data_IF_744067536824
#
_entry.id   IF_744067536824
#
_cell.length_a   1.000
_cell.length_b   1.000
_cell.length_c   1.000
_cell.angle_alpha   90.00
_cell.angle_beta   90.00
_cell.angle_gamma   90.00
#
_symmetry.space_group_name_H-M   'P 1'
#
loop_
_entity.id
_entity.type
_entity.pdbx_description
1 polymer ?
#
# COMPACT_ATOMS: atom_id res chain seq x y z
N UNK A 1 -32.17 18.56 -2.46
CA UNK A 1 -31.54 19.89 -2.32
C UNK A 1 -31.63 20.33 -3.55
N UNK A 2 -31.80 21.96 -4.00
CA UNK A 2 -31.71 22.61 -5.39
C UNK A 2 -30.97 23.83 -5.06
N UNK A 3 -30.23 24.44 -6.05
CA UNK A 3 -29.07 25.31 -6.00
C UNK A 3 -29.35 26.35 -4.93
N UNK A 4 -30.32 27.44 -4.69
CA UNK A 4 -31.20 28.36 -3.90
C UNK A 4 -30.35 27.33 -2.11
N UNK A 5 -31.01 26.33 -1.75
CA UNK A 5 -31.17 25.77 -0.66
C UNK A 5 -29.33 25.33 -1.05
N UNK A 6 -28.42 25.09 -1.79
CA UNK A 6 -27.47 24.36 -1.51
C UNK A 6 -26.44 25.38 -1.39
N UNK A 7 -26.64 26.71 -1.93
CA UNK A 7 -25.96 28.01 -1.59
C UNK A 7 -26.43 28.53 0.14
N UNK A 8 -27.28 27.95 0.43
CA UNK A 8 -27.56 29.20 1.71
C UNK A 8 -27.43 27.75 2.50
N UNK A 9 -26.98 26.49 2.70
CA UNK A 9 -26.21 25.65 3.39
C UNK A 9 -24.82 25.19 3.67
N UNK A 10 -24.25 25.98 1.92
CA UNK A 10 -22.84 25.20 1.64
C UNK A 10 -22.42 26.83 2.53
N UNK A 11 -23.14 27.92 2.32
CA UNK A 11 -22.18 28.96 3.16
C UNK A 11 -22.55 28.27 4.83
N UNK A 12 -23.76 28.34 5.48
CA UNK A 12 -23.78 27.75 7.21
C UNK A 12 -22.61 26.48 7.35
N UNK A 13 -22.39 25.57 5.90
CA UNK A 13 -21.27 25.02 6.20
C UNK A 13 -19.99 25.66 6.40
N UNK A 14 -19.56 26.33 5.50
CA UNK A 14 -18.49 27.14 5.29
C UNK A 14 -18.10 27.89 6.78
N UNK A 15 -19.40 28.59 6.98
CA UNK A 15 -18.99 28.63 8.74
C UNK A 15 -18.65 28.41 9.87
N UNK A 16 -19.20 26.79 9.44
CA UNK A 16 -19.18 25.49 10.99
C UNK A 16 -17.67 25.09 10.45
N UNK A 17 -17.14 25.19 9.25
CA UNK A 17 -16.11 24.71 9.34
C UNK A 17 -15.05 25.60 9.74
N UNK A 18 -14.91 26.82 9.63
CA UNK A 18 -14.23 27.94 9.54
C UNK A 18 -14.30 27.81 11.23
N UNK A 19 -15.53 28.00 12.29
CA UNK A 19 -15.44 27.90 13.51
C UNK A 19 -14.87 26.74 14.08
N UNK A 20 -15.17 25.65 13.55
CA UNK A 20 -14.36 24.78 14.55
C UNK A 20 -13.19 24.26 14.37
N UNK A 21 -12.08 25.23 13.01
CA UNK A 21 -11.09 25.14 12.86
C UNK A 21 -10.26 26.34 13.67
N UNK A 22 -11.02 27.25 13.76
CA UNK A 22 -10.67 28.21 14.92
C UNK A 22 -10.74 28.24 16.02
N UNK A 23 -11.52 27.58 16.69
CA UNK A 23 -12.17 27.09 18.05
C UNK A 23 -11.43 25.58 18.07
N UNK A 24 -10.83 24.83 17.72
CA UNK A 24 -10.46 23.38 17.55
C UNK A 24 -9.55 23.12 18.94
N UNK A 25 -8.72 24.03 19.42
CA UNK A 25 -7.87 24.07 20.10
C UNK A 25 -8.80 23.91 21.53
N UNK A 26 -9.61 23.97 21.74
CA UNK A 26 -10.97 24.11 22.97
C UNK A 26 -11.31 22.62 23.12
N UNK A 27 -11.30 21.93 21.52
CA UNK A 27 -12.07 20.28 21.71
C UNK A 27 -10.38 19.52 22.06
N UNK A 28 -11.03 18.15 22.81
CA UNK A 28 -10.80 17.06 23.19
C UNK A 28 -9.73 17.07 21.91
N UNK A 29 -8.56 16.53 22.03
CA UNK A 29 -7.78 16.24 20.89
C UNK A 29 -7.86 14.27 20.63
N UNK A 30 -7.95 13.73 21.48
CA UNK A 30 -8.42 12.00 21.22
C UNK A 30 -9.34 12.58 22.07
N UNK A 31 -10.41 11.14 21.48
CA UNK A 31 -11.89 10.92 22.08
C UNK A 31 -11.80 10.09 23.09
N UNK A 32 -12.97 10.23 24.10
CA UNK A 32 -13.09 9.41 25.25
C UNK A 32 -14.18 8.27 25.08
N UNK A 33 -13.74 7.52 23.49
CA UNK A 33 -15.26 6.45 23.52
C UNK A 33 -14.81 5.13 23.15
N UNK A 34 -15.38 4.58 23.64
CA UNK A 34 -15.19 2.75 23.37
C UNK A 34 -15.43 2.42 21.99
N UNK A 35 -14.50 1.06 21.17
CA UNK A 35 -14.97 0.46 20.18
C UNK A 35 -16.30 0.21 19.83
N UNK A 36 -16.91 0.70 18.84
CA UNK A 36 -18.28 0.56 18.50
C UNK A 36 -19.48 1.03 19.12
N UNK A 37 -19.22 2.31 20.34
CA UNK A 37 -20.08 3.59 19.97
C UNK A 37 -21.04 4.00 19.53
N UNK A 38 -20.52 4.34 18.02
CA UNK A 38 -21.33 5.07 17.14
C UNK A 38 -22.74 3.75 16.81
N UNK A 39 -22.69 3.08 17.01
CA UNK A 39 -23.21 1.55 16.47
C UNK A 39 -24.56 1.53 17.22
N UNK A 40 -24.91 2.51 18.38
CA UNK A 40 -26.24 2.28 19.18
C UNK A 40 -26.81 3.82 18.77
N UNK A 41 -25.86 5.05 18.13
CA UNK A 41 -26.58 5.98 18.47
C UNK A 41 -27.11 6.68 16.29
N UNK A 42 -26.61 5.79 15.51
CA UNK A 42 -27.17 5.08 14.45
C UNK A 42 -28.27 4.21 14.27
N UNK A 43 -28.99 4.22 13.29
CA UNK A 43 -30.48 3.57 12.95
C UNK A 43 -29.49 2.42 12.00
N UNK A 44 -30.61 0.94 12.47
CA UNK A 44 -29.47 0.20 11.73
C UNK A 44 -30.19 -0.61 10.62
N UNK A 45 -30.88 0.31 10.35
CA UNK A 45 -30.84 0.36 8.29
C UNK A 45 -31.34 1.70 7.92
N UNK A 46 -30.88 2.24 7.03
CA UNK A 46 -31.27 3.61 5.81
C UNK A 46 -32.49 3.95 6.23
N UNK A 47 -32.61 5.16 6.20
CA UNK A 47 -34.05 5.90 5.82
C UNK A 47 -34.90 6.01 4.96
N UNK A 48 -35.94 5.32 5.00
CA UNK A 48 -36.64 4.90 3.69
C UNK A 48 -37.06 6.49 3.05
N UNK A 49 -37.30 7.31 3.97
CA UNK A 49 -37.78 9.13 3.51
C UNK A 49 -36.44 9.72 3.75
N UNK A 50 -36.37 11.39 3.12
CA UNK A 50 -35.29 11.91 3.10
C UNK A 50 -35.29 12.20 4.45
N UNK A 51 -34.37 12.50 5.43
CA UNK A 51 -33.96 13.54 6.72
C UNK A 51 -33.75 15.36 6.11
N UNK A 52 -33.74 15.81 7.19
CA UNK A 52 -33.59 17.28 6.66
C UNK A 52 -31.81 17.66 7.09
N UNK A 53 -31.68 19.06 6.47
CA UNK A 53 -30.13 19.16 6.39
C UNK A 53 -29.89 18.96 8.30
N UNK A 54 -30.73 20.23 8.77
CA UNK A 54 -31.07 20.39 10.48
C UNK A 54 -30.58 19.13 11.15
N UNK A 55 -30.90 17.97 10.84
CA UNK A 55 -31.03 16.86 11.58
C UNK A 55 -29.61 15.61 11.31
N UNK A 56 -29.04 16.02 9.92
CA UNK A 56 -27.82 15.44 9.95
C UNK A 56 -26.55 16.55 10.24
N UNK A 57 -26.76 17.28 10.53
CA UNK A 57 -25.66 18.43 10.92
C UNK A 57 -25.47 18.60 12.25
N UNK A 58 -26.97 18.69 13.15
CA UNK A 58 -27.05 18.66 14.43
C UNK A 58 -26.23 16.88 15.24
N UNK A 59 -26.10 15.93 14.04
CA UNK A 59 -26.22 14.74 14.75
C UNK A 59 -24.46 14.04 14.01
N UNK A 60 -23.88 16.08 13.72
CA UNK A 60 -22.48 15.95 13.20
C UNK A 60 -21.63 16.16 14.60
N UNK A 61 -22.08 16.76 15.12
CA UNK A 61 -21.85 17.21 16.36
C UNK A 61 -22.06 16.27 17.56
N UNK A 62 -23.69 16.22 17.83
CA UNK A 62 -23.87 15.13 18.70
C UNK A 62 -23.38 13.72 18.74
N UNK A 63 -23.17 13.27 17.49
CA UNK A 63 -22.74 12.02 17.09
C UNK A 63 -21.35 11.23 16.65
N UNK A 64 -21.02 12.67 16.02
CA UNK A 64 -20.18 12.19 15.39
C UNK A 64 -18.74 13.06 15.67
N UNK A 65 -18.30 14.27 16.19
CA UNK A 65 -17.63 15.06 16.71
C UNK A 65 -17.33 14.32 18.13
N UNK A 66 -18.00 13.62 18.82
CA UNK A 66 -17.48 13.24 19.88
C UNK A 66 -16.21 12.53 20.47
N UNK A 67 -16.49 11.66 19.02
CA UNK A 67 -15.24 10.44 18.33
C UNK A 67 -14.18 11.09 17.56
N UNK A 68 -14.28 11.99 16.64
CA UNK A 68 -12.89 12.75 15.88
C UNK A 68 -12.22 12.38 16.70
N UNK A 69 -10.62 11.91 16.41
CA UNK A 69 -9.64 12.51 17.00
C UNK A 69 -9.11 13.77 15.79
N UNK A 70 -8.96 14.82 16.68
CA UNK A 70 -8.99 16.12 15.99
C UNK A 70 -7.49 16.89 15.40
N UNK A 71 -7.18 15.85 14.47
CA UNK A 71 -5.70 15.87 13.88
C UNK A 71 -4.56 17.15 13.30
N UNK A 72 -5.83 18.19 13.50
CA UNK A 72 -5.16 19.63 13.08
C UNK A 72 -5.46 20.59 14.61
N UNK A 73 -5.70 19.98 16.01
CA UNK A 73 -5.38 20.77 17.15
C UNK A 73 -4.01 21.16 17.28
N UNK A 74 -3.32 21.88 18.05
CA UNK A 74 -2.71 22.96 18.21
C UNK A 74 -1.69 21.23 19.13
N UNK A 75 -2.31 20.73 19.60
CA UNK A 75 -2.04 19.95 20.69
C UNK A 75 -2.17 18.36 20.06
N UNK A 76 -2.28 18.29 19.15
CA UNK A 76 -2.15 16.85 18.45
C UNK A 76 -0.41 16.36 18.08
N UNK A 77 0.42 16.32 18.50
CA UNK A 77 1.75 15.67 18.24
C UNK A 77 1.63 14.16 18.10
N UNK A 78 1.25 13.49 17.75
CA UNK A 78 1.27 12.37 16.83
C UNK A 78 1.86 11.76 15.63
N UNK A 79 2.52 10.61 14.98
CA UNK A 79 2.98 10.61 13.94
C UNK A 79 3.29 11.72 12.91
N UNK A 80 2.55 12.19 11.80
CA UNK A 80 3.56 13.63 11.61
C UNK A 80 2.27 14.61 11.20
N UNK A 81 2.53 15.53 10.60
CA UNK A 81 1.58 16.29 10.45
C UNK A 81 0.64 16.11 9.01
N UNK A 82 -0.64 16.29 9.01
CA UNK A 82 -1.89 16.22 8.00
C UNK A 82 -1.88 17.59 7.72
N UNK A 83 -2.00 17.54 6.38
CA UNK A 83 -1.78 19.25 5.54
C UNK A 83 -3.16 19.88 5.35
N UNK A 84 -3.34 20.93 6.06
CA UNK A 84 -4.49 21.35 6.05
C UNK A 84 -5.00 23.06 5.73
N UNK A 85 -5.69 23.25 4.60
CA UNK A 85 -5.80 24.70 4.06
C UNK A 85 -6.83 25.24 3.88
N UNK A 86 -7.36 26.39 3.63
CA UNK A 86 -8.73 26.89 3.04
C UNK A 86 -8.44 26.81 1.98
N UNK A 87 -7.63 27.22 1.14
CA UNK A 87 -7.24 27.46 0.32
C UNK A 87 -7.33 26.22 -0.94
N UNK A 88 -6.69 24.90 -0.11
CA UNK A 88 -7.43 23.61 -0.35
C UNK A 88 -8.68 22.90 -0.61
N UNK A 89 -9.12 23.42 0.58
CA UNK A 89 -10.69 22.75 1.03
C UNK A 89 -11.85 23.97 -0.06
N UNK A 90 -11.28 25.37 -0.60
CA UNK A 90 -11.93 26.00 -1.48
C UNK A 90 -11.75 25.03 -2.91
N UNK A 91 -10.45 24.93 -3.29
CA UNK A 91 -10.41 24.20 -4.38
C UNK A 91 -11.13 22.86 -4.45
N UNK A 92 -10.91 21.56 -3.27
CA UNK A 92 -12.00 20.70 -3.14
C UNK A 92 -13.31 21.00 -3.42
N UNK A 93 -13.84 22.21 -3.15
CA UNK A 93 -15.01 22.36 -3.32
C UNK A 93 -15.55 22.31 -4.91
N UNK A 94 -14.47 22.89 -5.62
CA UNK A 94 -14.65 23.59 -6.91
C UNK A 94 -14.44 22.35 -7.43
N UNK A 95 -13.45 21.30 -7.34
CA UNK A 95 -13.19 20.38 -7.99
C UNK A 95 -14.71 19.27 -7.89
N UNK A 96 -15.18 19.21 -6.74
CA UNK A 96 -16.74 18.61 -6.66
C UNK A 96 -17.40 19.52 -7.56
N UNK A 97 -17.48 20.89 -7.84
CA UNK A 97 -18.48 21.47 -8.47
C UNK A 97 -18.13 21.19 -10.22
N UNK A 98 -16.99 20.79 -10.45
CA UNK A 98 -16.64 20.73 -11.83
C UNK A 98 -16.82 19.07 -11.71
N UNK A 99 -16.93 18.22 -11.21
CA UNK A 99 -16.73 16.69 -11.31
C UNK A 99 -16.35 16.55 -12.65
N UNK A 100 -15.42 16.48 -12.85
CA UNK A 100 -14.80 16.16 -14.57
C UNK A 100 -14.07 14.98 -14.13
N UNK A 101 -14.34 14.26 -15.26
CA UNK A 101 -13.63 12.31 -15.19
C UNK A 101 -12.50 13.08 -16.18
N UNK A 102 -10.97 12.58 -15.77
CA UNK A 102 -9.56 12.94 -16.53
C UNK A 102 -9.20 12.21 -17.27
N UNK A 103 -9.67 10.61 -17.82
CA UNK A 103 -9.48 9.71 -18.61
C UNK A 103 -8.44 10.00 -19.51
N UNK A 104 -8.74 11.53 -20.30
CA UNK A 104 -7.93 11.45 -21.57
C UNK A 104 -7.54 12.85 -21.61
N UNK A 105 -6.70 13.90 -21.77
CA UNK A 105 -6.61 14.90 -22.61
C UNK A 105 -7.85 15.44 -22.82
N UNK A 106 -8.58 14.68 -23.98
CA UNK A 106 -9.68 15.27 -24.69
C UNK A 106 -11.16 15.24 -23.44
N UNK A 107 -11.18 14.63 -22.42
CA UNK A 107 -12.13 14.25 -21.14
C UNK A 107 -12.17 15.42 -20.42
N UNK A 108 -10.82 16.36 -19.95
CA UNK A 108 -10.97 17.26 -19.37
C UNK A 108 -9.62 18.17 -19.49
N UNK A 109 -9.09 18.92 -20.62
CA UNK A 109 -8.01 19.67 -21.00
C UNK A 109 -7.45 19.80 -19.96
N UNK A 110 -7.98 20.71 -19.55
CA UNK A 110 -7.76 21.56 -17.94
C UNK A 110 -7.49 20.26 -16.79
N UNK A 111 -7.65 19.72 -16.68
CA UNK A 111 -7.66 18.95 -15.04
C UNK A 111 -5.91 18.06 -15.84
N UNK A 112 -5.96 17.76 -17.07
CA UNK A 112 -4.52 17.23 -17.73
C UNK A 112 -3.41 18.14 -17.61
N UNK A 113 -3.63 19.00 -18.30
CA UNK A 113 -2.26 19.96 -18.25
C UNK A 113 -2.67 21.09 -17.14
N UNK A 114 -3.12 21.32 -16.28
CA UNK A 114 -2.76 21.79 -14.49
C UNK A 114 -1.85 20.90 -13.84
N UNK A 115 -2.51 19.54 -13.95
CA UNK A 115 -1.73 18.71 -13.44
C UNK A 115 -0.52 18.46 -13.75
N UNK A 116 -0.02 18.52 -15.66
CA UNK A 116 1.29 18.74 -15.79
C UNK A 116 1.97 20.08 -15.06
N UNK A 117 1.75 21.42 -15.61
CA UNK A 117 1.93 22.81 -15.12
C UNK A 117 2.60 22.06 -12.94
N UNK A 118 1.55 21.91 -12.75
CA UNK A 118 1.51 21.65 -11.28
C UNK A 118 2.91 21.02 -11.02
N UNK A 119 3.11 19.56 -11.54
CA UNK A 119 4.34 18.79 -11.49
C UNK A 119 5.53 19.45 -11.53
N UNK A 120 5.64 20.30 -13.09
CA UNK A 120 6.83 20.73 -13.39
C UNK A 120 6.51 21.72 -12.19
N UNK A 121 5.59 22.63 -11.80
CA UNK A 121 5.97 23.72 -10.55
C UNK A 121 7.14 22.91 -9.48
N UNK A 122 6.21 21.78 -9.13
CA UNK A 122 6.74 21.30 -7.55
C UNK A 122 8.16 20.95 -7.86
N UNK A 123 8.29 19.56 -9.12
CA UNK A 123 9.62 19.49 -9.97
C UNK A 123 11.41 20.62 -9.72
N UNK A 124 10.47 21.59 -9.91
CA UNK A 124 11.23 22.72 -9.63
C UNK A 124 11.74 23.45 -8.07
N UNK A 125 10.29 23.47 -7.81
CA UNK A 125 10.82 23.83 -5.99
C UNK A 125 11.57 22.66 -5.64
N UNK A 126 11.50 21.82 -5.76
CA UNK A 126 12.38 20.31 -5.59
C UNK A 126 13.91 20.58 -5.91
N UNK A 127 14.13 21.20 -7.37
CA UNK A 127 15.36 21.74 -7.82
C UNK A 127 15.81 20.20 -8.56
N UNK A 128 14.53 19.63 -8.75
CA UNK A 128 14.77 18.51 -9.96
C UNK A 128 15.57 18.85 -10.88
N UNK A 129 16.52 17.75 -11.92
CA UNK A 129 16.72 17.92 -13.46
C UNK A 129 15.96 18.34 -14.10
N UNK A 130 15.95 19.17 -15.30
CA UNK A 130 15.13 19.41 -16.02
C UNK A 130 14.50 18.09 -17.23
N UNK A 131 15.48 17.15 -16.91
CA UNK A 131 15.01 16.00 -17.54
C UNK A 131 13.70 15.09 -16.73
N UNK A 132 13.33 15.76 -15.63
CA UNK A 132 12.37 15.07 -14.57
C UNK A 132 10.62 16.11 -15.13
N UNK A 133 11.18 16.91 -15.49
CA UNK A 133 10.08 17.64 -15.88
C UNK A 133 9.17 17.65 -17.50
N UNK A 134 8.22 18.02 -17.46
CA UNK A 134 7.07 17.97 -18.62
C UNK A 134 7.63 19.20 -19.69
N UNK A 135 7.75 20.19 -19.45
CA UNK A 135 8.49 21.41 -20.12
C UNK A 135 7.16 21.20 -21.18
N UNK A 136 7.48 22.22 -22.35
CA UNK A 136 7.00 22.34 -23.24
C UNK A 136 6.93 21.29 -24.81
N UNK A 137 7.67 20.22 -24.40
CA UNK A 137 7.85 19.30 -25.33
C UNK A 137 8.88 18.50 -24.78
N UNK A 138 9.43 18.10 -23.46
CA UNK A 138 10.25 17.29 -22.83
C UNK A 138 9.38 15.60 -22.98
N UNK A 139 10.80 14.96 -22.75
CA UNK A 139 10.35 13.72 -22.37
C UNK A 139 10.18 13.15 -21.03
N UNK A 140 10.53 14.19 -20.14
CA UNK A 140 10.09 13.58 -19.05
C UNK A 140 8.88 14.15 -18.34
N UNK A 141 8.42 14.16 -16.96
CA UNK A 141 7.00 14.70 -16.53
C UNK A 141 6.77 13.64 -14.84
N UNK A 142 6.19 14.61 -14.46
CA UNK A 142 5.37 14.10 -13.63
C UNK A 142 3.96 13.55 -13.37
N UNK A 143 3.34 12.98 -12.59
CA UNK A 143 1.88 12.30 -12.61
C UNK A 143 1.79 12.37 -10.95
N UNK A 144 0.52 12.25 -10.62
CA UNK A 144 0.06 12.25 -9.57
C UNK A 144 -0.56 10.41 -9.61
N UNK A 145 0.25 9.88 -9.18
CA UNK A 145 -0.27 8.15 -9.28
C UNK A 145 -0.35 8.43 -7.73
N UNK A 146 -1.46 7.21 -7.38
CA UNK A 146 -1.45 6.05 -5.62
C UNK A 146 -1.19 4.29 -6.64
N UNK A 147 -0.19 3.97 -5.69
CA UNK A 147 0.29 2.94 -5.32
C UNK A 147 0.21 2.33 -4.35
N UNK A 148 -0.89 1.48 -4.15
CA UNK A 148 -1.11 0.76 -2.59
C UNK A 148 -0.26 -0.63 -2.80
N UNK A 149 0.58 -1.15 -1.26
CA UNK A 149 1.47 -1.93 -1.56
C UNK A 149 0.92 -2.67 -0.11
N UNK A 150 0.66 -4.12 -1.19
CA UNK A 150 0.37 -5.40 0.00
C UNK A 150 1.86 -6.29 -0.11
N UNK A 151 2.69 -5.98 1.68
CA UNK A 151 3.55 -6.59 1.74
C UNK A 151 4.54 -5.81 1.25
N UNK A 152 4.92 -4.70 1.65
CA UNK A 152 6.41 -3.78 1.83
C UNK A 152 7.75 -4.38 1.63
N UNK A 153 8.49 -4.11 0.95
CA UNK A 153 9.91 -5.04 1.03
C UNK A 153 11.00 -4.96 2.43
N UNK A 154 10.13 -3.35 3.08
CA UNK A 154 11.29 -3.18 4.13
C UNK A 154 11.12 -4.19 5.37
N UNK A 155 9.47 -4.15 5.62
CA UNK A 155 9.06 -4.63 6.78
C UNK A 155 7.81 -5.65 6.93
N UNK A 156 7.03 -5.85 5.53
CA UNK A 156 6.04 -6.47 5.05
C UNK A 156 4.58 -5.82 5.48
N UNK A 157 4.88 -4.20 5.58
CA UNK A 157 3.18 -3.83 5.72
C UNK A 157 2.86 -3.82 4.83
N UNK A 158 1.36 -3.50 5.07
CA UNK A 158 0.07 -3.39 4.18
C UNK A 158 -0.87 -2.44 4.66
N UNK A 159 -0.66 -1.71 3.14
CA UNK A 159 -1.60 -0.45 3.13
C UNK A 159 -3.09 -0.69 3.11
N UNK A 160 -3.77 0.26 3.76
CA UNK A 160 -5.25 0.18 3.91
C UNK A 160 -5.72 0.42 2.78
N UNK A 161 -6.15 -0.79 1.88
CA UNK A 161 -6.90 -0.39 1.03
C UNK A 161 -8.40 0.17 1.14
N UNK A 162 -9.27 -0.34 1.90
CA UNK A 162 -10.56 0.08 2.33
C UNK A 162 -10.37 1.71 2.85
N UNK A 163 -9.46 2.00 3.11
CA UNK A 163 -9.39 3.46 3.38
C UNK A 163 -8.76 4.34 1.98
N UNK A 164 -7.69 3.94 1.27
CA UNK A 164 -7.12 4.26 -0.16
C UNK A 164 -8.50 4.26 -1.11
N UNK A 165 -8.99 2.94 -1.08
CA UNK A 165 -9.86 2.66 -2.77
C UNK A 165 -10.60 3.29 -2.74
N UNK A 166 -11.84 3.60 -1.77
CA UNK A 166 -12.75 4.79 -1.91
C UNK A 166 -12.29 6.36 -2.32
N UNK A 167 -10.80 6.66 -1.51
CA UNK A 167 -10.48 8.10 -2.24
C UNK A 167 -10.38 7.97 -3.48
N UNK A 168 -9.26 6.81 -4.01
CA UNK A 168 -9.14 7.02 -5.49
C UNK A 168 -10.18 6.76 -7.03
N UNK A 169 -11.54 5.91 -6.03
CA UNK A 169 -12.42 5.85 -6.71
C UNK A 169 -13.30 7.28 -6.68
N UNK A 170 -13.59 7.73 -5.68
CA UNK A 170 -14.03 9.02 -5.65
C UNK A 170 -13.30 9.77 -6.79
N UNK A 171 -12.11 10.38 -6.52
CA UNK A 171 -11.04 11.03 -7.40
C UNK A 171 -10.77 10.65 -8.55
N UNK A 172 -11.51 10.03 -9.15
CA UNK A 172 -11.06 9.11 -10.21
C UNK A 172 -9.18 8.79 -10.79
N UNK A 173 -9.02 8.29 -9.58
CA UNK A 173 -7.75 8.11 -9.65
C UNK A 173 -7.15 6.48 -10.05
N UNK A 174 -5.98 6.35 -10.78
CA UNK A 174 -5.74 4.71 -10.85
C UNK A 174 -5.20 4.48 -9.74
N UNK A 175 -5.59 3.26 -9.19
CA UNK A 175 -5.26 2.36 -8.15
C UNK A 175 -4.77 1.34 -8.36
N UNK A 176 -3.43 0.99 -8.24
CA UNK A 176 -2.35 0.37 -8.32
C UNK A 176 -2.28 -0.31 -7.19
N UNK A 177 -2.67 -1.82 -7.44
CA UNK A 177 -2.12 -2.87 -6.14
C UNK A 177 -0.86 -3.21 -6.30
N UNK A 178 0.38 -3.35 -5.46
CA UNK A 178 1.62 -4.06 -5.75
C UNK A 178 1.84 -5.16 -4.61
N UNK A 179 1.54 -6.41 -4.79
CA UNK A 179 1.12 -7.73 -3.47
C UNK A 179 2.40 -8.31 -3.96
N UNK A 180 3.49 -7.88 -5.04
CA UNK A 180 4.63 -8.96 -5.15
C UNK A 180 5.20 -10.14 -4.39
N UNK A 181 5.52 -9.85 -3.07
CA UNK A 181 5.67 -10.66 -2.11
C UNK A 181 4.04 -11.30 -1.56
N UNK A 182 3.78 -10.66 -0.97
CA UNK A 182 2.34 -11.39 -0.32
C UNK A 182 1.02 -11.46 -1.18
N UNK A 183 0.86 -11.22 -2.12
CA UNK A 183 -0.03 -11.94 -3.12
C UNK A 183 0.15 -13.22 -3.65
N UNK A 184 1.02 -13.81 -2.92
CA UNK A 184 1.23 -15.48 -3.20
C UNK A 184 0.42 -16.23 -1.45
N UNK A 185 0.38 -15.57 -0.76
CA UNK A 185 -0.44 -15.99 0.32
C UNK A 185 -1.95 -15.62 0.78
N UNK A 186 -2.40 -14.89 -0.68
CA UNK A 186 -4.00 -14.82 -0.40
C UNK A 186 -4.73 -16.16 -1.27
N UNK A 187 -3.41 -17.22 -1.78
CA UNK A 187 -4.49 -18.50 -1.81
C UNK A 187 -4.94 -19.40 -0.22
N UNK A 188 -4.33 -18.53 0.29
CA UNK A 188 -4.98 -18.98 2.05
C UNK A 188 -5.80 -18.34 2.61
N UNK A 189 -6.83 -18.90 2.79
CA UNK A 189 -8.26 -18.38 3.06
C UNK A 189 -8.13 -17.05 4.12
N UNK A 190 -6.79 -17.66 5.26
CA UNK A 190 -7.14 -17.15 6.27
C UNK A 190 -5.75 -15.77 6.20
N UNK A 191 -5.47 -15.60 5.45
CA UNK A 191 -4.38 -14.23 4.79
C UNK A 191 -5.24 -13.23 3.68
N UNK A 192 -6.47 -13.78 3.53
CA UNK A 192 -6.99 -13.25 2.38
C UNK A 192 -7.69 -11.70 3.18
N UNK A 193 -7.81 -11.44 4.00
CA UNK A 193 -8.45 -10.36 4.65
C UNK A 193 -7.50 -9.37 4.11
N UNK A 194 -5.95 -9.33 4.18
CA UNK A 194 -4.93 -8.27 4.12
C UNK A 194 -4.88 -8.16 2.64
N UNK A 195 -6.28 -8.53 1.86
CA UNK A 195 -6.59 -7.91 0.29
C UNK A 195 -7.88 -7.61 0.11
N UNK A 196 -8.31 -7.61 1.84
CA UNK A 196 -10.03 -6.64 1.68
C UNK A 196 -10.03 -4.95 0.69
N UNK A 197 -10.49 -4.83 0.38
CA UNK A 197 -10.79 -3.55 -0.63
C UNK A 197 -9.94 -3.19 -2.13
N UNK A 198 -9.38 -4.44 -2.87
CA UNK A 198 -9.12 -5.06 -3.89
C UNK A 198 -10.16 -4.80 -4.96
N UNK A 199 -11.44 -4.80 -4.85
CA UNK A 199 -12.67 -4.64 -6.01
C UNK A 199 -12.10 -2.95 -6.26
N UNK A 200 -11.48 -1.83 -5.45
CA UNK A 200 -11.52 -0.56 -5.62
C UNK A 200 -10.31 -0.43 -6.98
N UNK A 201 -9.17 -1.63 -6.73
CA UNK A 201 -7.95 -1.42 -7.28
C UNK A 201 -8.62 -1.73 -9.51
N UNK A 202 -8.11 -0.55 -10.06
CA UNK A 202 -7.33 -0.80 -11.42
C UNK A 202 -6.90 -1.65 -11.67
N UNK A 203 -5.80 -1.71 -11.33
CA UNK A 203 -4.83 -3.22 -11.41
C UNK A 203 -4.05 -3.64 -10.09
N UNK A 204 -3.92 -5.01 -10.27
CA UNK A 204 -3.09 -5.94 -9.41
C UNK A 204 -1.83 -6.63 -9.88
N UNK A 205 -0.72 -7.46 -8.92
CA UNK A 205 -0.08 -7.95 -9.34
C UNK A 205 0.45 -8.49 -7.99
N UNK A 206 1.35 -9.81 -8.54
CA UNK A 206 1.83 -10.31 -7.70
C UNK A 206 3.12 -11.41 -8.45
N UNK A 207 3.97 -11.73 -7.68
CA UNK A 207 4.95 -12.28 -8.34
C UNK A 207 5.15 -13.60 -7.89
N UNK A 208 4.13 -14.99 -8.51
CA UNK A 208 4.57 -16.07 -8.26
C UNK A 208 6.41 -17.15 -8.38
N UNK A 209 6.82 -16.13 -8.95
CA UNK A 209 8.68 -16.48 -8.77
C UNK A 209 9.27 -15.79 -7.43
N UNK A 210 8.52 -15.03 -6.36
CA UNK A 210 8.89 -14.85 -4.98
C UNK A 210 8.43 -15.88 -3.99
N UNK A 211 7.04 -16.44 -4.29
CA UNK A 211 7.08 -17.38 -3.14
C UNK A 211 6.04 -18.30 -3.40
N UNK A 212 5.53 -18.39 -4.59
CA UNK A 212 4.87 -19.40 -5.02
C UNK A 212 5.39 -20.49 -5.99
N UNK A 213 6.86 -21.13 -5.73
CA UNK A 213 7.52 -22.25 -6.35
C UNK A 213 7.81 -22.19 -7.65
N UNK A 214 7.40 -20.64 -8.29
CA UNK A 214 7.80 -20.96 -9.83
C UNK A 214 9.10 -19.92 -10.04
N UNK A 215 9.87 -20.72 -11.02
CA UNK A 215 11.21 -20.34 -11.58
C UNK A 215 11.20 -18.93 -12.07
N UNK A 216 11.99 -17.85 -11.66
CA UNK A 216 12.33 -16.81 -12.44
C UNK A 216 12.60 -16.88 -13.54
N UNK A 217 12.02 -15.85 -14.46
CA UNK A 217 10.64 -14.46 -14.61
C UNK A 217 9.20 -15.08 -14.42
N UNK A 218 8.73 -14.67 -13.61
CA UNK A 218 7.18 -14.59 -13.53
C UNK A 218 6.81 -14.00 -12.56
N UNK A 219 6.09 -12.91 -13.27
CA UNK A 219 5.01 -11.70 -12.58
C UNK A 219 3.92 -11.84 -13.20
N UNK A 220 2.87 -11.71 -12.66
CA UNK A 220 1.57 -11.84 -13.00
C UNK A 220 0.88 -10.79 -12.77
N UNK A 221 0.00 -10.19 -13.53
CA UNK A 221 -0.72 -8.93 -13.73
C UNK A 221 -1.94 -9.12 -13.79
N UNK A 222 -3.31 -8.19 -13.46
CA UNK A 222 -4.20 -8.53 -13.98
C UNK A 222 -4.75 -6.75 -13.97
N UNK A 223 -5.63 -6.65 -15.12
CA UNK A 223 -6.08 -5.05 -15.61
C UNK A 223 -7.67 -4.74 -15.09
N UNK A 224 -8.30 -4.52 -14.62
CA UNK A 224 -9.99 -4.53 -14.59
C UNK A 224 -10.22 -4.33 -15.84
N UNK A 225 -9.97 -3.03 -16.24
CA UNK A 225 -10.01 -2.17 -18.05
C UNK A 225 -9.28 -3.22 -18.98
N UNK A 226 -9.53 -4.02 -19.88
CA UNK A 226 -8.01 -4.38 -20.75
C UNK A 226 -7.93 -2.94 -21.65
N UNK A 227 -8.96 -2.60 -22.18
CA UNK A 227 -8.82 -1.08 -23.64
C UNK A 227 -7.77 -0.61 -22.56
N UNK A 228 -8.06 -0.27 -21.53
CA UNK A 228 -6.92 1.05 -21.08
C UNK A 228 -5.29 0.29 -20.88
N UNK A 229 -5.24 -0.81 -20.55
CA UNK A 229 -3.72 -1.02 -21.18
C UNK A 229 -3.00 -1.03 -22.69
N UNK A 230 -4.41 -1.51 -23.52
CA UNK A 230 -4.22 -2.39 -24.84
C UNK A 230 -3.96 -0.64 -25.70
N UNK A 231 -4.98 0.08 -25.10
CA UNK A 231 -4.74 1.59 -25.87
C UNK A 231 -3.09 1.99 -25.80
N UNK A 232 -2.63 1.81 -24.52
CA UNK A 232 -1.20 2.01 -25.19
C UNK A 232 -0.13 1.74 -25.22
N UNK A 233 -0.52 0.01 -25.60
CA UNK A 233 0.52 -0.59 -25.67
C UNK A 233 0.13 -0.99 -27.80
N UNK A 234 -0.85 -0.71 -28.00
CA UNK A 234 -1.70 -1.17 -29.41
C UNK A 234 -0.22 -1.32 -30.45
N UNK A 235 -0.29 -1.88 -31.57
CA UNK A 235 0.95 -2.32 -32.65
C UNK A 235 0.35 -3.33 -33.35
N UNK A 236 -0.14 -2.96 -34.41
CA UNK A 236 -0.80 -3.77 -35.10
C UNK A 236 -0.25 -3.31 -37.09
N UNK A 237 0.71 -3.88 -37.32
CA UNK A 237 1.05 -3.74 -38.39
C UNK A 237 0.39 -4.97 -39.54
N UNK A 238 0.56 -4.65 -40.54
CA UNK A 238 0.06 -5.81 -41.61
C UNK A 238 0.38 -7.71 -40.78
N UNK A 239 1.63 -7.40 -41.14
CA UNK A 239 2.29 -8.84 -41.06
C UNK A 239 2.36 -9.53 -40.03
N UNK A 240 1.46 -8.92 -38.86
CA UNK A 240 0.93 -9.57 -37.86
C UNK A 240 -0.55 -9.90 -37.34
N UNK A 241 -1.63 -9.31 -38.39
CA UNK A 241 -3.06 -9.59 -38.62
C UNK A 241 -2.67 -10.97 -38.78
N UNK A 242 -4.12 -11.50 -38.07
CA UNK A 242 -4.94 -12.74 -38.36
C UNK A 242 -6.13 -12.81 -38.41
N UNK A 243 -6.90 -14.07 -39.05
CA UNK A 243 -8.42 -13.98 -38.76
C UNK A 243 -9.11 -13.92 -37.85
N UNK A 244 -8.54 -14.06 -37.07
CA UNK A 244 -9.54 -13.85 -35.24
C UNK A 244 -9.60 -13.24 -34.71
N UNK A 245 -8.62 -12.30 -35.10
CA UNK A 245 -8.20 -10.44 -34.45
C UNK A 245 -9.87 -9.84 -33.47
N UNK A 246 -10.48 -9.82 -34.50
CA UNK A 246 -11.25 -9.06 -34.42
C UNK A 246 -12.82 -10.16 -33.78
N UNK A 247 -12.22 -11.23 -33.50
CA UNK A 247 -13.57 -12.14 -33.17
C UNK A 247 -13.77 -11.87 -31.49
N UNK A 248 -12.91 -11.11 -30.84
CA UNK A 248 -12.62 -11.22 -29.13
C UNK A 248 -12.66 -11.74 -28.60
N UNK A 249 -12.54 -13.15 -28.92
CA UNK A 249 -12.59 -14.59 -28.49
C UNK A 249 -11.13 -14.68 -27.73
N UNK A 250 -9.71 -13.82 -28.68
CA UNK A 250 -8.61 -13.90 -28.31
C UNK A 250 -8.21 -12.97 -27.66
N UNK A 251 -7.18 -13.07 -26.93
CA UNK A 251 -6.06 -11.81 -26.11
C UNK A 251 -4.54 -12.14 -26.73
N UNK A 252 -4.43 -11.04 -27.93
CA UNK A 252 -2.69 -10.48 -28.13
C UNK A 252 -2.15 -9.97 -27.15
N UNK A 253 -1.48 -10.82 -26.06
CA UNK A 253 -0.55 -10.17 -24.96
C UNK A 253 0.37 -9.04 -25.71
N UNK A 254 0.47 -9.66 -27.11
CA UNK A 254 1.52 -8.59 -27.33
C UNK A 254 1.36 -6.49 -27.05
N UNK A 255 -0.38 -6.94 -26.91
CA UNK A 255 -0.85 -5.51 -26.61
C UNK A 255 -0.89 -4.84 -25.04
N UNK A 256 -0.62 -6.12 -23.98
CA UNK A 256 -0.18 -6.23 -22.90
C UNK A 256 0.92 -6.04 -22.29
N UNK A 257 2.24 -6.04 -22.85
CA UNK A 257 3.72 -6.04 -22.21
C UNK A 257 4.56 -4.46 -23.30
N UNK A 258 5.24 -4.55 -22.74
CA UNK A 258 6.45 -3.78 -23.89
C UNK A 258 7.02 -4.54 -24.68
N UNK A 259 7.36 -5.62 -24.84
CA UNK A 259 8.23 -6.25 -26.45
C UNK A 259 7.32 -7.06 -26.76
N UNK A 260 7.10 -6.67 -28.26
CA UNK A 260 6.67 -7.82 -29.10
C UNK A 260 6.73 -9.01 -28.85
N UNK A 261 7.52 -10.19 -28.23
CA UNK A 261 8.04 -11.40 -28.31
C UNK A 261 7.67 -11.78 -26.92
N UNK A 262 7.64 -13.01 -26.69
CA UNK A 262 7.56 -13.38 -25.24
C UNK A 262 7.66 -15.11 -25.07
N UNK A 263 7.85 -15.16 -23.84
CA UNK A 263 8.64 -16.96 -23.77
C UNK A 263 7.04 -17.68 -23.14
N UNK A 264 7.28 -18.67 -23.52
CA UNK A 264 5.78 -19.57 -22.62
C UNK A 264 5.96 -19.87 -21.48
N UNK A 265 5.73 -18.27 -20.96
CA UNK A 265 5.61 -18.18 -19.41
C UNK A 265 5.08 -19.15 -18.22
N UNK A 266 3.57 -19.87 -19.00
CA UNK A 266 2.23 -19.88 -18.42
C UNK A 266 2.72 -22.05 -18.19
N UNK A 267 3.60 -22.13 -19.09
CA UNK A 267 3.68 -23.70 -18.96
C UNK A 267 4.29 -23.71 -17.40
N UNK A 268 5.61 -23.18 -16.82
CA UNK A 268 6.20 -23.08 -15.57
C UNK A 268 4.94 -22.99 -14.61
N UNK A 269 4.24 -22.77 -14.63
CA UNK A 269 2.90 -22.38 -13.91
C UNK A 269 1.82 -23.10 -13.57
N UNK A 270 1.45 -24.14 -15.07
CA UNK A 270 0.51 -24.48 -14.85
C UNK A 270 1.12 -26.24 -14.55
N UNK A 271 2.56 -26.58 -14.59
CA UNK A 271 3.28 -27.75 -13.95
C UNK A 271 3.24 -27.46 -12.88
N UNK A 272 3.62 -26.41 -11.97
CA UNK A 272 3.62 -26.12 -10.35
C UNK A 272 2.41 -26.00 -9.98
N UNK A 273 1.18 -25.74 -10.48
CA UNK A 273 -0.25 -25.50 -10.00
C UNK A 273 -0.59 -26.92 -10.65
N UNK A 274 0.08 -27.84 -11.08
CA UNK A 274 -0.94 -28.98 -11.46
C UNK A 274 -0.41 -30.06 -10.34
N UNK A 275 1.04 -30.19 -10.07
CA UNK A 275 2.19 -31.42 -9.12
C UNK A 275 1.59 -30.63 -7.93
N UNK A 276 1.68 -29.71 -7.44
CA UNK A 276 1.34 -29.30 -6.08
C UNK A 276 0.16 -29.57 -5.61
N UNK A 277 -1.12 -28.51 -6.71
CA UNK A 277 -2.31 -28.41 -6.08
C UNK A 277 -2.84 -27.15 -5.28
N UNK A 278 -3.28 -26.48 -5.25
CA UNK A 278 -3.74 -25.83 -4.60
C UNK A 278 -3.48 -25.79 -2.85
N UNK A 279 -3.88 -27.11 -2.56
CA UNK A 279 -3.69 -27.59 -1.08
C UNK A 279 -1.94 -27.15 -0.37
N UNK A 280 -1.37 -28.07 -2.01
CA UNK A 280 0.34 -28.48 -1.47
C UNK A 280 0.71 -27.07 -1.54
N UNK A 281 0.18 -25.87 -2.37
CA UNK A 281 0.86 -24.41 -2.04
C UNK A 281 0.55 -23.95 -1.06
N UNK A 282 -0.85 -24.29 -0.65
CA UNK A 282 -1.17 -23.84 0.85
C UNK A 282 -0.44 -23.95 1.95
N UNK A 283 -0.30 -25.31 2.32
CA UNK A 283 0.72 -25.97 2.93
C UNK A 283 1.93 -25.76 2.95
N UNK A 284 2.69 -24.92 1.85
CA UNK A 284 4.25 -24.96 1.43
C UNK A 284 3.99 -23.19 1.90
N UNK A 285 3.16 -22.40 1.88
CA UNK A 285 2.89 -21.01 2.33
C UNK A 285 2.77 -20.69 3.71
N UNK A 286 1.96 -21.85 4.34
CA UNK A 286 1.84 -21.43 5.98
C UNK A 286 2.57 -22.46 6.55
N UNK A 287 4.19 -23.27 5.85
CA UNK A 287 4.89 -22.97 6.40
C UNK A 287 5.87 -22.74 7.30
N UNK A 288 6.04 -21.95 5.59
CA UNK A 288 6.70 -20.83 5.92
C UNK A 288 6.53 -19.33 6.63
N UNK A 289 5.33 -19.29 7.03
CA UNK A 289 4.46 -18.40 8.18
C UNK A 289 4.83 -19.08 9.68
N UNK A 290 4.51 -20.65 9.50
CA UNK A 290 4.69 -20.93 11.15
C UNK A 290 6.38 -20.77 11.59
N UNK A 291 7.46 -20.88 10.19
CA UNK A 291 9.09 -20.92 10.67
C UNK A 291 9.45 -19.29 10.88
N UNK A 292 8.61 -18.49 10.30
CA UNK A 292 8.97 -17.25 10.94
C UNK A 292 8.41 -16.46 12.19
N UNK A 293 6.99 -17.48 12.41
CA UNK A 293 6.63 -17.19 14.43
C UNK A 293 7.40 -17.77 15.18
N UNK A 294 7.77 -19.08 14.87
CA UNK A 294 9.36 -20.13 15.08
C UNK A 294 10.35 -18.99 15.78
N UNK A 295 10.78 -18.13 14.98
CA UNK A 295 11.56 -17.56 15.00
C UNK A 295 11.15 -16.28 15.85
N UNK A 296 10.34 -15.48 15.51
CA UNK A 296 9.35 -14.96 16.40
C UNK A 296 9.63 -15.20 17.92
N UNK A 297 9.09 -16.17 17.70
CA UNK A 297 9.02 -16.89 19.64
C UNK A 297 10.35 -16.75 20.56
N UNK A 298 11.64 -17.51 19.62
CA UNK A 298 12.88 -17.45 19.91
C UNK A 298 13.97 -15.90 20.44
N UNK A 299 12.87 -15.26 19.50
CA UNK A 299 13.41 -13.57 19.95
C UNK A 299 12.67 -12.79 21.10
N UNK A 300 11.35 -13.43 21.18
CA UNK A 300 10.84 -13.07 22.08
C UNK A 300 11.59 -13.33 23.54
N UNK A 301 11.83 -14.94 23.76
CA UNK A 301 12.78 -15.56 24.93
C UNK A 301 13.94 -14.70 25.23
N UNK A 302 14.18 -14.12 24.66
CA UNK A 302 16.00 -13.45 24.83
C UNK A 302 15.58 -11.64 24.77
N UNK A 303 15.75 -11.08 26.34
CA UNK A 303 15.08 -9.94 26.20
C UNK A 303 16.32 -8.69 25.87
N UNK A 304 17.33 -9.60 24.91
CA UNK A 304 18.08 -8.55 24.55
C UNK A 304 17.83 -7.55 23.18
N UNK A 305 17.01 -8.59 22.27
CA UNK A 305 16.40 -8.13 21.34
C UNK A 305 14.74 -7.22 21.19
N UNK A 306 14.47 -7.10 20.71
CA UNK A 306 13.66 -6.19 19.98
C UNK A 306 12.63 -6.66 18.50
N UNK A 307 11.73 -7.05 18.20
CA UNK A 307 11.22 -6.85 17.29
C UNK A 307 10.17 -5.85 16.56
N UNK A 308 10.48 -5.49 15.46
CA UNK A 308 10.42 -4.02 14.94
C UNK A 308 9.34 -3.88 14.18
N UNK A 309 8.75 -4.80 13.85
CA UNK A 309 7.62 -4.84 12.78
C UNK A 309 7.07 -6.01 13.23
N UNK A 310 5.30 -5.84 13.28
CA UNK A 310 4.33 -7.23 12.85
C UNK A 310 5.03 -8.28 12.10
N UNK A 311 4.70 -9.54 12.78
CA UNK A 311 5.31 -10.82 12.05
C UNK A 311 3.90 -11.08 10.73
N UNK A 312 3.53 -10.96 10.07
CA UNK A 312 2.17 -11.40 9.45
C UNK A 312 2.29 -12.46 8.54
N UNK A 313 3.20 -12.42 7.77
CA UNK A 313 3.78 -13.46 6.97
C UNK A 313 5.38 -14.13 7.09
N UNK A 314 6.38 -14.59 6.18
CA UNK A 314 7.28 -15.06 5.97
C UNK A 314 8.26 -13.88 6.31
N UNK A 315 8.53 -13.31 6.85
CA UNK A 315 9.58 -11.59 7.36
C UNK A 315 9.57 -11.63 8.91
N UNK A 316 10.25 -11.54 9.42
CA UNK A 316 10.62 -10.78 10.96
C UNK A 316 11.94 -9.85 10.74
N UNK A 317 11.40 -8.52 11.40
CA UNK A 317 12.47 -7.37 11.35
C UNK A 317 12.61 -7.60 13.24
N UNK A 318 13.95 -7.59 12.99
CA UNK A 318 14.23 -7.62 14.74
C UNK A 318 15.75 -7.03 14.77
N UNK A 319 16.64 -6.49 15.71
CA UNK A 319 17.18 -5.86 16.33
C UNK A 319 17.49 -6.30 17.52
N UNK A 320 18.94 -6.24 18.19
CA UNK A 320 19.41 -5.81 19.40
C UNK A 320 18.79 -4.41 19.88
N UNK A 321 18.66 -4.19 21.11
CA UNK A 321 18.14 -3.30 21.83
C UNK A 321 19.66 -2.38 22.41
N UNK A 322 19.69 -0.89 21.71
CA UNK A 322 20.81 -0.43 21.90
C UNK A 322 20.93 0.15 20.17
N UNK A 323 22.18 0.74 19.69
CA UNK A 323 22.42 1.76 18.98
C UNK A 323 22.00 1.41 17.36
N UNK A 324 22.14 1.82 16.42
CA UNK A 324 22.16 0.97 15.23
C UNK A 324 23.51 0.61 14.78
N UNK A 325 24.96 1.33 15.14
CA UNK A 325 26.23 1.11 14.92
C UNK A 325 26.40 -1.05 15.78
N UNK A 326 25.63 -0.93 16.51
CA UNK A 326 25.78 -1.76 17.58
C UNK A 326 24.80 -3.46 16.47
N UNK A 327 23.79 -2.90 15.84
CA UNK A 327 23.02 -3.69 14.92
C UNK A 327 23.89 -4.18 13.46
N UNK A 328 24.69 -2.91 13.16
CA UNK A 328 25.60 -2.75 12.31
C UNK A 328 26.44 -4.34 12.09
N UNK A 329 26.96 -3.90 13.41
CA UNK A 329 28.37 -5.22 13.42
C UNK A 329 27.88 -6.28 13.91
N UNK A 330 26.17 -6.40 14.44
CA UNK A 330 25.90 -7.72 14.60
C UNK A 330 25.90 -8.44 13.02
N UNK A 331 25.51 -7.60 12.01
CA UNK A 331 24.97 -7.88 11.07
C UNK A 331 26.27 -8.33 10.04
N UNK A 332 27.37 -7.49 10.30
CA UNK A 332 28.47 -7.87 9.94
C UNK A 332 28.89 -9.14 10.26
N UNK A 333 29.37 -9.22 11.67
CA UNK A 333 29.55 -10.50 12.13
C UNK A 333 28.94 -11.86 11.20
N UNK A 334 27.46 -11.54 11.28
CA UNK A 334 26.52 -12.98 11.13
C UNK A 334 27.02 -12.85 9.78
N UNK A 335 27.24 -11.92 8.62
CA UNK A 335 27.14 -12.13 7.23
C UNK A 335 29.02 -12.57 7.40
N UNK A 336 30.07 -12.40 8.03
CA UNK A 336 31.48 -12.87 7.88
C UNK A 336 31.62 -13.65 8.07
N UNK A 337 30.69 -14.57 8.92
CA UNK A 337 30.86 -16.59 9.39
C UNK A 337 30.41 -16.93 7.91
N UNK A 338 29.79 -16.54 7.18
CA UNK A 338 29.45 -17.46 6.10
C UNK A 338 28.08 -18.37 6.17
N UNK A 339 27.87 -18.72 7.59
CA UNK A 339 27.07 -19.71 7.83
C UNK A 339 25.67 -19.19 7.29
N UNK A 340 25.09 -18.07 7.72
CA UNK A 340 23.33 -17.91 7.22
C UNK A 340 23.79 -16.09 6.82
N UNK A 341 22.94 -15.68 5.65
CA UNK A 341 22.63 -14.23 5.37
C UNK A 341 21.55 -13.22 5.70
N UNK A 342 22.31 -12.56 6.29
CA UNK A 342 20.78 -11.80 6.36
C UNK A 342 21.33 -10.22 5.94
N UNK A 343 19.99 -9.66 5.28
CA UNK A 343 19.85 -7.97 4.81
C UNK A 343 19.07 -7.12 6.30
N UNK A 344 19.72 -5.84 5.90
CA UNK A 344 19.14 -5.20 7.11
C UNK A 344 18.05 -3.83 6.52
N UNK A 345 17.33 -3.14 6.92
CA UNK A 345 16.80 -2.15 6.35
C UNK A 345 16.35 -0.82 7.68
N UNK A 346 15.72 -0.18 6.94
CA UNK A 346 15.43 1.13 8.23
C UNK A 346 14.18 1.54 8.17
N UNK A 347 13.72 0.99 9.52
CA UNK A 347 12.35 1.48 9.87
C UNK A 347 12.37 2.98 10.43
N UNK A 348 12.16 4.02 9.97
CA UNK A 348 12.61 5.23 10.50
C UNK A 348 13.69 5.74 10.65
N UNK A 349 14.53 5.85 11.96
CA UNK A 349 15.57 6.15 12.40
C UNK A 349 16.42 4.96 12.80
N UNK A 350 15.37 3.30 13.13
CA UNK A 350 15.86 2.70 13.44
C UNK A 350 16.84 1.55 12.29
N UNK A 351 18.22 0.82 12.63
CA UNK A 351 19.09 -0.07 11.79
C UNK A 351 18.49 -1.74 12.12
N UNK A 352 17.14 -2.38 11.14
CA UNK A 352 17.20 -3.61 11.56
C UNK A 352 17.55 -4.36 10.66
N UNK A 353 17.82 -6.25 11.30
CA UNK A 353 17.93 -6.75 10.62
C UNK A 353 16.98 -7.40 10.27
N UNK A 354 16.64 -8.36 8.73
CA UNK A 354 15.34 -8.70 8.10
C UNK A 354 15.46 -10.63 8.13
N UNK A 355 15.07 -11.04 8.83
CA UNK A 355 15.01 -12.81 8.48
C UNK A 355 13.76 -13.18 7.97
N UNK A 356 13.75 -13.49 6.45
CA UNK A 356 13.10 -14.27 5.83
C UNK A 356 13.01 -15.19 5.50
N UNK A 357 12.04 -16.23 5.80
CA UNK A 357 11.44 -17.65 4.68
C UNK A 357 11.92 -17.72 3.75
N UNK A 358 13.11 -18.39 2.86
CA UNK A 358 13.39 -18.14 1.46
C UNK A 358 12.92 -19.51 0.93
N UNK A 359 14.08 -20.51 1.49
CA UNK A 359 13.97 -21.68 0.99
C UNK A 359 13.45 -22.73 0.74
N UNK A 360 12.81 -23.08 -0.26
CA UNK A 360 11.82 -24.67 -0.21
C UNK A 360 11.78 -25.72 0.66
N UNK A 361 13.35 -25.83 1.20
CA UNK A 361 14.02 -26.78 1.80
C UNK A 361 13.93 -26.75 3.17
N UNK A 362 13.65 -25.23 3.45
CA UNK A 362 13.65 -24.63 5.18
C UNK A 362 12.72 -25.81 5.90
N UNK A 363 13.54 -25.89 7.12
CA UNK A 363 12.95 -26.78 8.37
C UNK A 363 13.24 -25.87 9.57
N UNK A 364 12.41 -26.57 10.93
CA UNK A 364 12.78 -25.72 12.55
C UNK A 364 14.27 -25.49 12.60
N UNK A 365 14.51 -27.09 11.68
CA UNK A 365 16.26 -27.33 12.82
C UNK A 365 16.97 -25.95 11.82
N UNK A 366 16.79 -25.65 10.61
CA UNK A 366 17.56 -24.49 10.41
C UNK A 366 17.37 -22.95 10.89
N UNK A 367 15.79 -22.41 11.29
CA UNK A 367 15.35 -21.40 12.22
C UNK A 367 16.46 -21.72 13.07
N UNK A 368 16.68 -22.92 14.13
CA UNK A 368 16.87 -22.72 15.43
C UNK A 368 18.90 -22.61 14.95
N UNK A 369 19.21 -23.52 14.54
CA UNK A 369 20.80 -23.20 13.87
C UNK A 369 20.93 -21.70 13.84
N UNK A 370 20.25 -21.34 12.72
CA UNK A 370 20.57 -19.39 12.20
C UNK A 370 19.87 -18.69 14.03
N UNK A 371 19.31 -19.14 14.90
CA UNK A 371 18.80 -18.75 15.85
C UNK A 371 20.16 -18.41 17.11
N UNK A 372 20.56 -19.90 17.46
CA UNK A 372 21.52 -20.19 17.91
C UNK A 372 22.87 -19.51 17.32
N UNK A 373 23.38 -19.27 16.13
CA UNK A 373 24.16 -18.24 15.29
C UNK A 373 24.18 -17.15 16.32
N UNK A 374 22.87 -16.52 15.78
CA UNK A 374 22.65 -15.04 16.16
C UNK A 374 23.46 -14.38 17.36
N UNK A 375 21.95 -15.91 18.41
CA UNK A 375 22.55 -15.26 19.48
C UNK A 375 23.53 -15.38 19.96
N UNK A 376 24.43 -16.32 19.95
CA UNK A 376 25.77 -16.35 20.12
C UNK A 376 26.73 -15.38 19.62
N UNK A 377 26.60 -15.03 18.33
CA UNK A 377 27.51 -13.78 17.99
C UNK A 377 27.02 -11.94 18.64
N UNK A 378 25.85 -12.63 19.29
CA UNK A 378 25.26 -10.87 20.16
C UNK A 378 25.93 -11.38 21.55
N UNK A 379 25.89 -12.41 21.83
CA UNK A 379 26.68 -12.64 23.25
C UNK A 379 28.50 -12.15 23.01
N UNK A 380 28.47 -12.65 21.95
CA UNK A 380 30.64 -12.33 21.90
C UNK A 380 30.81 -10.79 21.50
N UNK A 381 29.57 -10.35 20.79
CA UNK A 381 29.26 -8.99 20.44
C UNK A 381 29.24 -7.65 21.76
N UNK A 382 27.88 -8.15 22.83
CA UNK A 382 27.88 -7.29 23.68
C UNK A 382 28.86 -7.69 24.94
N UNK A 383 29.60 -9.08 24.92
CA UNK A 383 31.08 -9.35 25.92
C UNK A 383 32.02 -8.54 25.59
N UNK A 384 32.22 -8.27 23.78
CA UNK A 384 33.36 -7.06 24.02
C UNK A 384 33.47 -5.30 24.02
N UNK A 385 32.31 -5.39 24.39
CA UNK A 385 31.76 -3.75 24.51
C UNK A 385 32.21 -3.74 26.53
N UNK A 386 32.59 -4.84 26.98
CA UNK A 386 32.75 -5.02 28.63
C UNK A 386 33.78 -4.79 29.03
N UNK A 387 34.81 -5.26 27.85
CA UNK A 387 36.21 -5.08 28.26
C UNK A 387 36.95 -4.01 27.52
#
# INVERSE_FOLDING_TARGET
MNSSEFRRRGKEMTDFVADYLDGIEGRQVYPDVQPGYLRSLVPSTAPEEPDTFEDIINDVERIIMPGVTHWHSPYFFAYFPSANSYPAMLAGMLCGAIGCIGFSWAASPACTELETVMMDWLGKMLKLPEAFLAGEAGEGGGVIQVVATLGTTSCCSFDSLLEVGPICNKEDMWLHIDAAYAGSSFICPEFRHLLNGVEFADSFNFNPHKWMLVNFDCSAMWVKKRTDLIGAFKLDPVYLKHSHQDSGLITDYRHWQLPLGRRFRSLKMWFVFRMYGVKGLQAYIRKHVQLAHEFEHLLHQDPRFEICAEVTLGLVCFRLKGSNKLNEALLERINGTQKIHLVPCHLRDKFVLRFAICSRTVESAHVRLAWEHISQLASDLLGAEKE
#
